data_IF_673789713975
#
_entry.id   IF_673789713975
#
_cell.length_a   1.000
_cell.length_b   1.000
_cell.length_c   1.000
_cell.angle_alpha   90.00
_cell.angle_beta   90.00
_cell.angle_gamma   90.00
#
_symmetry.space_group_name_H-M   'P 1'
#
loop_
_entity.id
_entity.type
_entity.pdbx_description
1 polymer ?
#
# COMPACT_ATOMS: atom_id res chain seq x y z
N UNK A 1 49.22 -13.36 8.74
CA UNK A 1 48.14 -13.53 9.29
C UNK A 1 47.93 -12.00 9.25
N UNK A 2 47.29 -11.65 8.54
CA UNK A 2 45.66 -10.49 9.30
C UNK A 2 44.84 -10.60 8.51
N UNK A 3 43.46 -10.88 8.93
CA UNK A 3 42.37 -10.88 8.09
C UNK A 3 41.10 -9.72 8.99
N UNK A 4 41.88 -8.65 8.22
CA UNK A 4 40.97 -7.59 7.96
C UNK A 4 40.42 -6.43 6.89
N UNK A 5 39.90 -6.99 5.81
CA UNK A 5 39.92 -6.27 4.62
C UNK A 5 38.33 -6.67 3.77
N UNK A 6 37.39 -6.94 4.18
CA UNK A 6 36.18 -7.59 3.70
C UNK A 6 35.12 -7.36 3.92
N UNK A 7 34.63 -6.20 4.56
CA UNK A 7 33.10 -5.81 5.17
C UNK A 7 32.94 -3.92 4.31
N UNK A 8 33.24 -3.89 4.15
CA UNK A 8 33.01 -2.21 3.43
C UNK A 8 32.59 -2.30 2.49
N UNK A 9 32.44 -3.56 1.28
CA UNK A 9 32.19 -3.35 -0.19
C UNK A 9 30.54 -3.95 -0.18
N UNK A 10 30.15 -4.44 0.41
CA UNK A 10 28.80 -5.16 -0.09
C UNK A 10 27.78 -4.43 0.24
N UNK A 11 27.63 -3.47 0.79
CA UNK A 11 26.00 -2.22 0.85
C UNK A 11 26.06 -1.51 -0.66
N UNK A 12 27.46 -1.14 -1.24
CA UNK A 12 27.21 -0.09 -2.01
C UNK A 12 27.36 -0.91 -3.39
N UNK A 13 27.88 -2.19 -3.68
CA UNK A 13 27.61 -2.90 -4.96
C UNK A 13 26.21 -3.29 -5.20
N UNK A 14 25.21 -3.30 -4.07
CA UNK A 14 23.96 -4.04 -4.25
C UNK A 14 22.81 -2.91 -4.68
N UNK A 15 23.07 -1.52 -4.29
CA UNK A 15 22.13 -0.64 -4.92
C UNK A 15 22.44 0.39 -6.30
N UNK A 16 23.72 -0.18 -6.70
CA UNK A 16 23.91 0.48 -8.40
C UNK A 16 23.03 -0.90 -9.48
N UNK A 17 23.46 -2.27 -8.88
CA UNK A 17 22.48 -2.88 -9.66
C UNK A 17 21.22 -3.26 -9.82
N UNK A 18 20.55 -2.48 -8.77
CA UNK A 18 19.43 -2.22 -8.48
C UNK A 18 19.02 -1.21 -10.25
N UNK A 19 19.59 -0.23 -9.98
CA UNK A 19 19.18 1.06 -10.58
C UNK A 19 19.26 0.68 -12.31
N UNK A 20 17.73 0.63 -12.57
CA UNK A 20 17.37 0.81 -14.03
C UNK A 20 16.60 -1.09 -14.56
N UNK A 21 16.71 -2.04 -13.23
CA UNK A 21 16.81 -2.79 -13.54
C UNK A 21 14.96 -3.83 -13.73
N UNK A 22 14.12 -2.52 -13.55
CA UNK A 22 12.99 -3.29 -13.48
C UNK A 22 12.36 -2.67 -14.48
N UNK A 23 10.81 -2.97 -15.19
CA UNK A 23 10.39 -2.64 -16.06
C UNK A 23 9.01 -2.06 -15.66
N UNK A 24 8.44 -3.02 -14.62
CA UNK A 24 7.22 -2.83 -13.19
C UNK A 24 7.57 -2.54 -12.38
N UNK A 25 7.54 -1.69 -11.56
CA UNK A 25 7.54 -1.52 -9.71
C UNK A 25 5.82 -1.25 -9.41
N UNK A 26 5.40 -2.13 -8.47
CA UNK A 26 3.90 -2.61 -8.09
C UNK A 26 3.87 -1.96 -6.72
N UNK A 27 3.45 -1.25 -6.34
CA UNK A 27 2.67 -0.75 -4.66
C UNK A 27 1.48 -1.70 -4.20
N UNK A 28 0.94 -2.09 -3.15
CA UNK A 28 -0.48 -2.70 -2.96
C UNK A 28 -1.07 -1.93 -2.26
N UNK A 29 -2.47 -2.46 -2.05
CA UNK A 29 -3.28 -1.19 -1.46
C UNK A 29 -3.31 -0.26 -0.63
N UNK A 30 -3.27 0.89 -0.03
CA UNK A 30 -3.13 1.51 0.96
C UNK A 30 -1.72 1.88 1.85
N UNK A 31 -1.09 1.92 0.64
CA UNK A 31 0.57 1.55 0.91
C UNK A 31 0.96 3.75 1.17
N UNK A 32 0.98 4.37 0.28
CA UNK A 32 0.98 5.77 0.49
C UNK A 32 0.54 6.44 1.87
N UNK A 33 -0.37 6.15 2.62
CA UNK A 33 -0.99 6.94 4.07
C UNK A 33 -0.33 6.55 4.88
N UNK A 34 0.92 5.66 5.20
CA UNK A 34 1.73 5.10 6.12
C UNK A 34 3.12 5.94 5.58
N UNK A 35 3.27 6.79 4.75
CA UNK A 35 4.70 6.90 4.23
C UNK A 35 4.51 9.01 4.83
N UNK A 36 5.48 8.74 5.28
CA UNK A 36 5.84 10.34 5.51
C UNK A 36 6.32 11.16 4.59
N UNK A 37 7.30 10.56 3.71
CA UNK A 37 7.89 10.99 2.82
C UNK A 37 7.70 10.54 1.64
N UNK A 38 6.98 10.97 0.30
CA UNK A 38 6.59 10.31 -0.95
C UNK A 38 7.72 10.82 -1.53
N UNK A 39 8.19 11.98 -1.65
CA UNK A 39 9.09 12.43 -2.61
C UNK A 39 10.41 11.02 -2.72
N UNK A 40 10.85 10.63 -1.61
CA UNK A 40 12.02 9.50 -1.38
C UNK A 40 11.55 8.40 -1.65
N UNK A 41 10.18 8.32 -1.83
CA UNK A 41 9.67 6.89 -2.52
C UNK A 41 9.59 7.27 -4.05
N UNK A 42 9.12 8.23 -4.49
CA UNK A 42 9.12 8.24 -5.72
C UNK A 42 10.41 8.34 -6.31
N UNK A 43 11.37 8.87 -5.67
CA UNK A 43 12.70 8.81 -6.29
C UNK A 43 13.10 7.45 -5.91
N UNK A 44 12.76 6.55 -4.95
CA UNK A 44 13.20 5.41 -5.52
C UNK A 44 12.50 4.72 -6.48
N UNK A 45 11.21 4.44 -6.48
CA UNK A 45 10.32 3.84 -7.57
C UNK A 45 11.53 4.17 -9.16
N UNK A 46 11.94 5.62 -9.21
CA UNK A 46 12.13 6.16 -10.79
C UNK A 46 13.84 5.60 -10.84
N UNK A 47 14.84 5.37 -9.23
CA UNK A 47 15.70 4.94 -9.26
C UNK A 47 15.78 3.88 -10.23
N UNK A 48 14.79 2.90 -9.88
CA UNK A 48 14.91 1.09 -10.09
C UNK A 48 14.73 0.97 -11.34
N UNK A 49 13.38 1.86 -11.70
CA UNK A 49 12.65 2.07 -13.13
C UNK A 49 13.58 2.05 -14.42
N UNK A 50 13.77 1.20 -15.12
CA UNK A 50 14.25 2.02 -16.52
C UNK A 50 13.66 2.47 -17.67
N UNK A 51 14.48 3.71 -18.06
CA UNK A 51 13.94 4.38 -19.17
C UNK A 51 12.96 3.34 -20.14
N UNK A 52 11.17 4.12 -19.82
CA UNK A 52 9.94 3.73 -20.37
C UNK A 52 9.79 2.50 -19.28
N UNK A 53 10.18 2.18 -18.30
CA UNK A 53 9.17 1.55 -17.20
C UNK A 53 7.82 1.90 -16.75
N UNK A 54 7.06 1.43 -16.29
CA UNK A 54 5.85 2.11 -15.92
C UNK A 54 5.85 1.63 -14.15
N UNK A 55 5.65 2.85 -13.27
CA UNK A 55 5.25 2.68 -11.64
C UNK A 55 3.40 2.36 -11.93
N UNK A 56 2.96 0.90 -11.00
CA UNK A 56 1.54 1.00 -10.95
C UNK A 56 1.09 1.22 -9.46
N UNK A 57 0.55 2.12 -9.11
CA UNK A 57 -0.06 1.71 -7.55
C UNK A 57 -1.85 1.70 -7.49
N UNK A 58 -2.61 0.96 -6.54
CA UNK A 58 -3.95 0.96 -6.43
C UNK A 58 -4.06 1.49 -5.11
N UNK A 59 -4.88 2.24 -4.58
CA UNK A 59 -5.44 3.17 -3.84
C UNK A 59 -6.96 2.98 -3.43
N UNK A 60 -8.05 2.27 -2.27
CA UNK A 60 -9.07 2.39 -1.83
C UNK A 60 -8.63 3.31 -0.27
N UNK A 61 -7.65 3.38 0.50
CA UNK A 61 -7.62 3.46 1.71
C UNK A 61 -6.98 4.25 2.58
N UNK A 62 -7.66 5.22 3.33
CA UNK A 62 -8.85 5.38 3.78
C UNK A 62 -9.08 6.83 2.72
N UNK A 63 -8.78 6.97 1.55
CA UNK A 63 -9.14 8.14 1.27
C UNK A 63 -10.11 7.82 0.20
N UNK A 64 -10.17 6.74 -0.73
CA UNK A 64 -11.30 6.71 -1.82
C UNK A 64 -12.28 6.10 -1.23
N UNK A 65 -12.80 5.46 -0.10
CA UNK A 65 -13.99 4.20 0.79
C UNK A 65 -14.94 5.71 0.72
N UNK A 66 -14.81 6.68 1.27
CA UNK A 66 -16.04 7.93 1.63
C UNK A 66 -16.90 8.29 0.10
N UNK A 67 -16.27 7.93 -1.38
CA UNK A 67 -16.43 8.82 -2.62
C UNK A 67 -17.14 7.72 -2.86
N UNK A 68 -17.94 8.12 -4.70
CA UNK A 68 -18.27 7.31 -5.19
C UNK A 68 -17.68 7.10 -6.48
N UNK A 69 -17.42 5.74 -6.77
CA UNK A 69 -16.76 4.98 -7.82
C UNK A 69 -17.38 4.67 -8.84
N UNK A 70 -18.98 5.74 -9.65
CA UNK A 70 -19.18 4.96 -10.37
C UNK A 70 -19.20 5.97 -11.40
N UNK A 71 -18.32 7.28 -11.22
CA UNK A 71 -18.71 8.86 -11.78
C UNK A 71 -17.51 9.48 -11.94
N UNK A 72 -17.12 9.99 -13.29
CA UNK A 72 -16.23 11.28 -12.87
C UNK A 72 -15.99 12.14 -12.09
N UNK A 73 -17.03 12.52 -11.49
CA UNK A 73 -17.28 13.42 -10.48
C UNK A 73 -17.12 12.75 -8.63
N UNK A 74 -16.18 13.70 -8.29
CA UNK A 74 -16.19 13.49 -7.00
C UNK A 74 -17.31 13.94 -5.95
N UNK A 75 -18.06 12.93 -5.65
CA UNK A 75 -19.20 12.91 -4.60
C UNK A 75 -18.82 12.22 -3.55
N UNK A 76 -19.18 12.71 -2.39
CA UNK A 76 -19.39 12.01 -1.03
C UNK A 76 -20.21 11.51 -0.64
N UNK A 77 -20.13 10.27 -0.59
CA UNK A 77 -20.93 8.84 -0.21
C UNK A 77 -21.50 9.30 1.53
N UNK A 78 -20.46 9.08 2.25
CA UNK A 78 -20.44 9.27 3.54
C UNK A 78 -19.73 10.13 4.60
N UNK A 79 -20.30 10.50 5.17
CA UNK A 79 -19.24 11.57 6.00
C UNK A 79 -18.20 10.84 6.86
N UNK A 80 -16.95 10.82 7.56
CA UNK A 80 -16.21 10.57 8.37
C UNK A 80 -16.82 9.93 9.91
N UNK A 81 -17.66 10.90 9.62
CA UNK A 81 -17.96 10.57 11.19
C UNK A 81 -19.41 9.59 11.57
N UNK A 82 -19.78 9.12 10.20
CA UNK A 82 -20.74 8.08 10.03
C UNK A 82 -20.27 6.47 10.13
N UNK A 83 -18.82 6.30 10.08
CA UNK A 83 -18.27 4.97 9.98
C UNK A 83 -18.09 4.58 11.64
N UNK A 84 -17.81 5.80 12.72
CA UNK A 84 -17.89 5.16 14.15
C UNK A 84 -16.25 4.42 13.98
N UNK A 85 -16.07 3.95 14.95
CA UNK A 85 -14.70 2.96 15.59
C UNK A 85 -15.15 1.43 15.17
N UNK A 86 -14.45 0.59 14.83
CA UNK A 86 -14.98 -0.32 14.42
C UNK A 86 -14.59 -1.31 15.92
N UNK A 87 -15.63 -1.85 16.47
CA UNK A 87 -15.02 -2.84 17.27
C UNK A 87 -14.87 -4.45 17.06
N UNK A 88 -14.08 -4.50 16.97
CA UNK A 88 -13.61 -6.18 17.15
C UNK A 88 -14.09 -6.63 18.39
N UNK A 89 -14.71 -7.43 18.82
CA UNK A 89 -15.42 -8.23 19.65
C UNK A 89 -14.07 -9.42 19.65
N UNK A 90 -13.11 -9.29 20.61
CA UNK A 90 -12.27 -10.04 21.33
C UNK A 90 -13.27 -11.49 21.46
N UNK A 91 -12.09 -12.89 20.39
CA UNK A 91 -13.20 -13.68 20.06
C UNK A 91 -13.34 -14.06 21.96
N UNK A 92 -14.55 -14.15 21.36
CA UNK A 92 -15.66 -15.53 22.85
C UNK A 92 -16.17 -16.14 22.35
N UNK A 93 -16.81 -17.56 22.78
CA UNK A 93 -17.18 -18.57 22.50
C UNK A 93 -18.55 -18.41 21.53
N UNK A 94 -18.77 -18.85 20.14
CA UNK A 94 -20.03 -18.24 19.08
C UNK A 94 -21.29 -18.68 19.65
N UNK A 95 -21.59 -17.13 19.90
CA UNK A 95 -23.58 -17.78 19.99
C UNK A 95 -23.95 -17.92 18.45
N UNK A 96 -24.69 -19.45 18.53
CA UNK A 96 -25.74 -19.37 17.39
C UNK A 96 -25.90 -19.13 16.18
N UNK A 97 -25.30 -19.22 14.96
CA UNK A 97 -26.18 -18.19 13.92
C UNK A 97 -27.10 -17.46 14.23
N UNK A 98 -27.25 -16.67 13.88
CA UNK A 98 -28.61 -15.84 13.34
C UNK A 98 -28.12 -15.63 11.86
N UNK A 99 -28.91 -15.89 10.84
CA UNK A 99 -28.94 -16.28 9.37
C UNK A 99 -28.90 -14.93 8.89
N UNK A 100 -27.49 -14.58 8.44
CA UNK A 100 -27.65 -13.28 7.25
C UNK A 100 -28.07 -13.98 5.88
N UNK A 101 -29.03 -13.53 5.52
CA UNK A 101 -29.72 -13.22 4.67
C UNK A 101 -29.59 -11.96 3.89
N UNK A 102 -28.57 -11.66 3.44
CA UNK A 102 -28.17 -10.33 2.55
C UNK A 102 -26.75 -10.00 2.54
N UNK A 103 -25.90 -10.61 1.31
CA UNK A 103 -25.24 -9.51 0.69
C UNK A 103 -23.91 -9.30 1.21
N UNK A 104 -22.88 -10.05 1.26
CA UNK A 104 -21.40 -9.83 1.05
C UNK A 104 -20.90 -8.59 0.06
N UNK A 105 -21.20 -7.20 1.08
CA UNK A 105 -20.15 -6.38 -0.14
C UNK A 105 -19.30 -5.96 0.76
N UNK A 106 -18.22 -6.32 0.18
CA UNK A 106 -16.48 -5.68 0.55
C UNK A 106 -16.49 -4.41 1.82
N UNK A 107 -16.49 -4.38 2.76
CA UNK A 107 -16.39 -3.72 4.06
C UNK A 107 -15.22 -2.73 3.54
#
# INVERSE_FOLDING_TARGET
>A
MDLADGKKDFEGSRSSRLMGAFDLVVSSNGFFVWVSDLDAVFSSVHRVLRPGGHYMFYDIHPFNRPWEQSGARLVMMKTYWETGPQVTAALGPTPSARRNTGGNHNA
#
